data_IF_908495253652
#
_entry.id   IF_908495253652
#
_cell.length_a   1.000
_cell.length_b   1.000
_cell.length_c   1.000
_cell.angle_alpha   90.00
_cell.angle_beta   90.00
_cell.angle_gamma   90.00
#
_symmetry.space_group_name_H-M   'P 1'
#
loop_
_entity.id
_entity.type
_entity.pdbx_description
1 polymer ?
#
# COMPACT_ATOMS: atom_id res chain seq x y z
N UNK A 1 -36.64 30.68 14.99
CA UNK A 1 -35.29 30.38 13.99
C UNK A 1 -34.99 29.09 14.18
N UNK A 2 -35.26 27.96 13.36
CA UNK A 2 -34.86 26.56 12.51
C UNK A 2 -33.48 27.21 12.16
N UNK A 3 -32.48 25.92 13.23
CA UNK A 3 -31.17 25.71 12.85
C UNK A 3 -31.29 24.64 11.45
N UNK A 4 -31.15 25.23 10.30
CA UNK A 4 -31.12 24.31 9.34
C UNK A 4 -29.89 23.34 9.38
N UNK A 5 -29.80 21.84 9.84
CA UNK A 5 -28.41 21.30 9.77
C UNK A 5 -28.21 21.18 8.48
N UNK A 6 -27.48 21.72 7.91
CA UNK A 6 -27.04 22.12 6.48
C UNK A 6 -26.15 21.14 5.88
N UNK A 7 -26.13 20.07 5.67
CA UNK A 7 -25.78 19.13 5.00
C UNK A 7 -24.78 19.36 4.24
N UNK A 8 -23.28 18.79 4.60
CA UNK A 8 -22.24 19.05 4.18
C UNK A 8 -22.12 19.17 2.36
N UNK A 9 -22.54 18.33 1.79
CA UNK A 9 -22.84 18.01 0.23
C UNK A 9 -23.81 19.01 -0.39
N UNK A 10 -24.91 19.21 0.46
CA UNK A 10 -25.52 21.02 0.03
C UNK A 10 -24.80 22.35 -0.23
N UNK A 11 -23.97 22.43 1.23
CA UNK A 11 -23.20 23.57 1.08
C UNK A 11 -21.82 23.00 0.15
N UNK A 12 -21.62 22.04 -0.47
CA UNK A 12 -20.59 22.07 -1.52
C UNK A 12 -20.87 21.87 -3.01
N UNK A 13 -22.01 22.12 -3.04
CA UNK A 13 -22.95 21.95 -4.00
C UNK A 13 -23.54 23.70 -4.56
N UNK A 14 -23.88 24.16 -3.61
CA UNK A 14 -23.58 25.79 -3.47
C UNK A 14 -22.71 26.67 -3.54
N UNK A 15 -21.59 26.17 -3.41
CA UNK A 15 -19.98 26.58 -3.18
C UNK A 15 -19.94 26.38 -4.68
N UNK A 16 -20.05 25.23 -5.62
CA UNK A 16 -19.89 24.63 -6.61
C UNK A 16 -20.60 25.80 -7.68
N UNK A 17 -21.53 25.88 -7.33
CA UNK A 17 -22.63 26.93 -8.07
C UNK A 17 -22.12 28.40 -8.52
N UNK A 18 -22.24 29.12 -7.25
CA UNK A 18 -21.28 30.43 -6.84
C UNK A 18 -20.10 30.70 -7.80
N UNK A 19 -19.19 29.47 -7.77
CA UNK A 19 -17.87 29.68 -8.81
C UNK A 19 -17.98 29.51 -9.98
N UNK A 20 -18.85 28.60 -10.13
CA UNK A 20 -19.26 28.13 -12.03
C UNK A 20 -20.25 29.53 -12.46
N UNK A 21 -20.82 30.41 -11.80
CA UNK A 21 -21.42 31.54 -12.10
C UNK A 21 -20.37 32.79 -11.87
N UNK A 22 -19.44 32.63 -11.21
CA UNK A 22 -18.46 33.68 -11.54
C UNK A 22 -17.08 33.44 -12.17
N UNK A 23 -17.01 32.06 -12.57
CA UNK A 23 -16.17 31.88 -13.85
C UNK A 23 -16.84 31.98 -15.29
N UNK A 24 -17.99 31.87 -15.46
CA UNK A 24 -18.99 32.32 -16.88
C UNK A 24 -19.06 34.03 -16.50
N UNK A 25 -18.82 34.49 -15.69
CA UNK A 25 -18.83 35.75 -15.73
C UNK A 25 -17.51 36.90 -15.86
N UNK A 26 -16.81 36.13 -15.66
CA UNK A 26 -15.33 36.02 -15.77
C UNK A 26 -14.97 36.29 -17.72
N UNK A 27 -15.48 34.83 -18.54
CA UNK A 27 -15.69 34.47 -19.26
C UNK A 27 -16.15 35.72 -20.41
N UNK A 28 -17.79 35.93 -20.05
CA UNK A 28 -17.93 37.06 -20.54
C UNK A 28 -17.86 38.45 -20.68
N UNK A 29 -16.46 38.64 -19.20
CA UNK A 29 -15.97 40.03 -19.78
C UNK A 29 -14.70 39.87 -20.37
N UNK A 30 -14.24 38.52 -20.64
CA UNK A 30 -13.12 38.40 -21.48
C UNK A 30 -13.27 38.41 -23.56
N UNK A 31 -14.53 37.96 -23.30
CA UNK A 31 -14.97 37.85 -24.63
C UNK A 31 -15.19 39.13 -24.87
N UNK A 32 -15.95 40.73 -24.15
CA UNK A 32 -16.31 42.08 -24.55
C UNK A 32 -15.24 42.36 -24.48
N UNK A 33 -13.76 42.13 -24.50
CA UNK A 33 -12.53 42.32 -24.49
C UNK A 33 -12.03 41.99 -25.75
N UNK A 34 -12.42 40.95 -26.43
CA UNK A 34 -12.23 40.64 -28.06
C UNK A 34 -11.49 39.44 -28.03
N UNK A 35 -11.08 38.77 -26.66
CA UNK A 35 -10.40 37.75 -26.24
C UNK A 35 -11.15 36.84 -27.65
N UNK A 36 -10.46 35.79 -28.10
CA UNK A 36 -11.28 34.75 -28.83
C UNK A 36 -11.85 33.62 -28.03
N UNK A 37 -12.75 33.01 -27.94
CA UNK A 37 -13.68 32.27 -27.16
C UNK A 37 -12.36 30.41 -26.41
N UNK A 38 -11.31 30.35 -27.45
CA UNK A 38 -10.77 29.33 -27.60
C UNK A 38 -9.81 30.11 -26.08
N UNK A 39 -9.15 30.27 -26.05
CA UNK A 39 -8.17 31.08 -25.44
C UNK A 39 -8.78 31.12 -23.63
N UNK A 40 -10.05 31.56 -23.81
CA UNK A 40 -10.81 31.40 -22.41
C UNK A 40 -10.96 29.71 -21.83
N UNK A 41 -10.96 28.95 -23.01
CA UNK A 41 -11.58 27.45 -22.47
C UNK A 41 -9.80 27.17 -22.03
N UNK A 42 -8.64 27.31 -22.63
CA UNK A 42 -7.82 26.59 -22.12
C UNK A 42 -7.18 26.84 -20.53
N UNK A 43 -7.29 27.68 -19.57
CA UNK A 43 -6.68 27.40 -18.37
C UNK A 43 -8.07 25.69 -17.58
N UNK A 44 -9.20 25.78 -18.28
CA UNK A 44 -9.93 24.92 -17.73
C UNK A 44 -9.08 23.55 -18.18
N UNK A 45 -9.20 23.38 -19.15
CA UNK A 45 -8.21 21.69 -20.24
C UNK A 45 -6.98 21.52 -19.22
N UNK A 46 -6.06 23.10 -19.06
CA UNK A 46 -5.27 22.76 -18.00
C UNK A 46 -5.10 21.76 -16.55
N UNK A 47 -6.47 22.54 -16.35
CA UNK A 47 -6.63 21.54 -15.04
C UNK A 47 -6.93 20.75 -15.17
N UNK A 48 -7.99 20.53 -15.86
CA UNK A 48 -8.86 19.17 -15.84
C UNK A 48 -7.59 18.32 -16.29
N UNK A 49 -6.39 18.09 -17.43
CA UNK A 49 -4.80 17.40 -17.36
C UNK A 49 -4.25 17.45 -16.38
N UNK A 50 -3.83 18.34 -15.52
CA UNK A 50 -3.81 18.50 -13.94
C UNK A 50 -4.24 17.30 -13.10
N UNK A 51 -5.53 17.28 -13.05
CA UNK A 51 -6.41 16.45 -12.30
C UNK A 51 -6.21 15.01 -13.26
N UNK A 52 -6.46 14.94 -14.16
CA UNK A 52 -6.62 13.37 -14.64
C UNK A 52 -5.03 13.13 -14.20
N UNK A 53 -3.62 13.91 -14.83
CA UNK A 53 -2.19 13.30 -14.52
C UNK A 53 -1.96 13.03 -13.09
N UNK A 54 -2.56 13.78 -12.11
CA UNK A 54 -2.29 13.47 -10.51
C UNK A 54 -2.80 12.44 -10.00
N UNK A 55 -4.40 12.23 -10.78
CA UNK A 55 -4.64 10.78 -10.12
C UNK A 55 -4.58 9.48 -10.93
N UNK A 56 -3.76 9.87 -12.34
CA UNK A 56 -3.14 8.48 -12.92
C UNK A 56 -1.73 8.10 -12.14
N UNK A 57 -0.93 8.82 -11.73
CA UNK A 57 -0.19 9.17 -10.93
C UNK A 57 -0.11 8.80 -9.89
N UNK A 58 -1.12 8.88 -8.95
CA UNK A 58 -1.84 8.24 -7.86
C UNK A 58 -1.84 7.08 -7.88
N UNK A 59 -2.79 6.60 -8.71
CA UNK A 59 -3.11 4.86 -9.69
C UNK A 59 -1.95 4.39 -9.21
N UNK A 60 -0.86 4.60 -10.57
CA UNK A 60 0.45 3.93 -10.60
C UNK A 60 1.26 3.81 -9.07
N UNK A 61 1.16 4.75 -8.20
CA UNK A 61 1.92 4.81 -6.99
C UNK A 61 1.20 3.58 -6.08
N UNK A 62 -0.04 3.59 -6.12
CA UNK A 62 -0.80 2.83 -5.48
C UNK A 62 -0.63 1.46 -5.59
N UNK A 63 -0.69 1.39 -7.46
CA UNK A 63 -0.38 -0.23 -8.06
C UNK A 63 0.77 -0.65 -7.32
N UNK A 64 2.10 0.19 -7.68
CA UNK A 64 3.57 -0.36 -7.56
C UNK A 64 3.43 -0.63 -5.65
N UNK A 65 3.07 0.01 -4.87
CA UNK A 65 2.94 -0.19 -3.10
C UNK A 65 2.11 -1.44 -3.21
N UNK A 66 1.36 -1.47 -3.73
CA UNK A 66 0.70 -3.23 -3.67
C UNK A 66 1.55 -4.58 -4.35
N UNK A 67 2.20 -4.13 -5.28
CA UNK A 67 3.18 -4.93 -6.25
C UNK A 67 4.14 -5.46 -5.00
N UNK A 68 5.20 -4.03 -4.38
CA UNK A 68 5.94 -4.25 -3.54
C UNK A 68 5.26 -5.49 -2.26
N UNK A 69 4.69 -4.65 -1.48
CA UNK A 69 3.99 -5.67 -0.37
C UNK A 69 3.32 -7.24 -0.90
N UNK A 70 2.75 -6.86 -2.18
CA UNK A 70 2.34 -8.39 -2.64
C UNK A 70 4.16 -9.61 -2.36
N UNK A 71 4.93 -9.07 -3.29
CA UNK A 71 6.33 -9.38 -3.01
C UNK A 71 6.58 -9.37 -2.03
N UNK A 72 6.89 -8.39 -1.00
CA UNK A 72 7.36 -8.70 0.53
C UNK A 72 6.24 -10.09 1.24
N UNK A 73 5.39 -9.72 1.09
CA UNK A 73 4.73 -11.04 1.51
C UNK A 73 4.79 -12.49 1.12
N UNK A 74 5.02 -12.49 -0.35
CA UNK A 74 5.93 -13.83 -1.10
C UNK A 74 7.19 -14.01 -1.01
N UNK A 75 7.91 -13.22 -0.51
CA UNK A 75 9.56 -13.22 0.15
C UNK A 75 9.45 -13.86 1.34
N UNK A 76 8.07 -13.51 2.53
CA UNK A 76 8.09 -13.48 3.97
C UNK A 76 7.77 -14.89 4.37
N UNK A 77 6.81 -15.31 2.84
CA UNK A 77 6.09 -17.08 3.04
C UNK A 77 6.88 -17.82 2.58
N UNK A 78 7.75 -17.44 1.63
CA UNK A 78 8.93 -18.22 0.95
C UNK A 78 9.91 -18.85 2.31
N UNK A 79 10.23 -17.41 2.76
CA UNK A 79 11.55 -18.29 4.17
C UNK A 79 10.58 -18.90 5.57
N UNK A 80 9.85 -18.24 5.68
CA UNK A 80 8.34 -19.21 6.77
C UNK A 80 8.05 -20.38 6.49
N UNK A 81 8.20 -20.81 4.83
CA UNK A 81 7.84 -22.48 4.16
C UNK A 81 9.22 -23.06 4.68
N UNK A 82 10.50 -22.39 3.73
CA UNK A 82 11.93 -22.94 4.48
C UNK A 82 11.85 -23.35 5.84
N UNK A 83 11.68 -22.87 6.91
CA UNK A 83 11.38 -22.97 7.79
C UNK A 83 10.62 -23.41 9.05
N UNK A 84 9.59 -24.55 8.27
CA UNK A 84 9.33 -26.13 8.27
C UNK A 84 9.65 -26.76 8.12
N UNK A 85 10.64 -26.80 7.18
CA UNK A 85 11.66 -27.65 6.71
C UNK A 85 13.27 -28.09 7.60
N UNK A 86 13.13 -27.01 8.08
CA UNK A 86 14.66 -27.01 8.83
C UNK A 86 14.43 -28.60 10.21
N UNK A 87 14.19 -29.13 9.85
CA UNK A 87 14.65 -30.33 10.90
C UNK A 87 15.55 -30.13 11.75
N UNK A 88 14.71 -30.30 13.18
CA UNK A 88 15.15 -30.22 14.46
C UNK A 88 16.12 -30.85 14.11
N UNK A 89 17.39 -30.32 14.58
CA UNK A 89 19.01 -30.65 14.29
C UNK A 89 19.25 -32.05 15.45
N UNK A 90 18.70 -32.80 14.86
CA UNK A 90 19.03 -34.31 15.83
C UNK A 90 20.73 -34.49 15.91
N UNK A 91 21.50 -34.45 16.82
CA UNK A 91 22.45 -34.49 16.81
C UNK A 91 23.56 -33.96 16.68
N UNK A 92 23.79 -32.98 17.52
CA UNK A 92 25.25 -32.55 17.89
C UNK A 92 26.12 -33.32 18.08
N UNK A 93 27.20 -33.44 16.78
CA UNK A 93 27.74 -34.49 16.80
C UNK A 93 29.23 -33.82 17.07
N UNK A 94 29.27 -33.69 18.89
CA UNK A 94 29.91 -33.58 19.68
C UNK A 94 30.45 -34.21 20.00
N UNK A 95 32.62 -34.32 20.03
CA UNK A 95 33.41 -35.39 20.92
C UNK A 95 33.39 -34.46 22.19
N UNK A 96 31.87 -35.79 23.10
CA UNK A 96 32.00 -35.24 24.02
C UNK A 96 33.31 -36.12 25.39
N UNK A 97 33.49 -36.09 26.35
CA UNK A 97 34.72 -36.85 27.39
C UNK A 97 34.22 -38.60 26.86
N UNK A 98 33.07 -39.02 26.40
CA UNK A 98 33.14 -40.33 26.14
C UNK A 98 32.95 -40.83 25.09
N UNK A 99 34.12 -40.36 23.80
CA UNK A 99 33.81 -40.35 22.47
C UNK A 99 32.74 -39.73 21.89
N UNK A 100 32.72 -39.91 20.22
CA UNK A 100 31.66 -39.44 19.32
C UNK A 100 30.47 -39.86 19.43
N UNK A 101 29.47 -39.56 19.77
CA UNK A 101 27.88 -39.90 19.66
C UNK A 101 27.01 -38.69 19.95
N UNK A 102 26.10 -39.05 20.24
CA UNK A 102 25.05 -37.74 20.06
C UNK A 102 24.87 -37.91 21.41
N UNK A 103 24.64 -36.48 22.06
CA UNK A 103 24.67 -36.27 23.35
C UNK A 103 23.39 -35.00 23.90
N UNK A 104 22.30 -35.57 24.88
CA UNK A 104 21.31 -34.41 25.01
C UNK A 104 21.53 -34.19 26.32
N UNK A 105 21.76 -32.88 26.58
CA UNK A 105 21.88 -32.10 28.13
C UNK A 105 23.23 -32.93 28.68
N UNK A 106 24.37 -33.26 27.55
CA UNK A 106 25.54 -32.98 28.72
C UNK A 106 25.81 -34.58 28.16
N UNK A 107 24.61 -35.73 28.42
CA UNK A 107 24.96 -37.02 28.60
C UNK A 107 24.82 -37.44 27.25
N UNK A 108 25.15 -38.76 26.75
CA UNK A 108 25.69 -39.25 25.65
C UNK A 108 24.38 -40.44 25.36
N UNK A 109 23.09 -39.92 24.92
CA UNK A 109 21.98 -41.00 24.40
C UNK A 109 22.18 -42.29 23.49
N UNK A 110 22.09 -43.41 23.88
CA UNK A 110 22.36 -44.80 23.99
C UNK A 110 21.68 -44.50 22.24
N UNK A 111 21.90 -45.39 21.12
CA UNK A 111 20.98 -45.50 19.78
C UNK A 111 19.74 -46.60 20.49
N UNK A 112 19.25 -46.92 21.78
CA UNK A 112 18.25 -47.91 22.31
C UNK A 112 17.30 -47.28 22.99
N UNK A 113 17.81 -45.53 23.19
CA UNK A 113 16.70 -44.82 24.00
C UNK A 113 16.17 -44.34 22.85
N UNK A 114 15.88 -43.93 21.58
CA UNK A 114 14.88 -43.37 20.73
C UNK A 114 13.77 -43.98 20.77
N UNK A 115 13.01 -45.06 21.50
CA UNK A 115 12.25 -45.55 21.04
C UNK A 115 11.33 -45.70 22.18
N UNK A 116 11.72 -44.43 23.27
CA UNK A 116 10.71 -43.76 24.64
C UNK A 116 10.30 -42.85 25.01
N UNK A 117 10.35 -42.02 23.56
CA UNK A 117 9.98 -40.65 23.54
C UNK A 117 8.93 -40.52 22.26
N UNK A 118 8.31 -41.48 21.67
CA UNK A 118 7.00 -41.13 20.56
C UNK A 118 5.97 -41.45 20.99
#
# INVERSE_FOLDING_TARGET
MCNMKQNMGYRLGRYVRCFMDRASAGERALQRRGIPCWMTKIPRYLLMVAAAGLLLTGAFYLFFILVVLALAVLFLSGISADSENDECLTGYHARGPQGPGNYVAGRKVGDDDEDLFF
#
